data_IF_870010189817
#
_entry.id   IF_870010189817
#
_cell.length_a   1.000
_cell.length_b   1.000
_cell.length_c   1.000
_cell.angle_alpha   90.00
_cell.angle_beta   90.00
_cell.angle_gamma   90.00
#
_symmetry.space_group_name_H-M   'P 1'
#
loop_
_entity.id
_entity.type
_entity.pdbx_description
1 polymer ?
#
# COMPACT_ATOMS: atom_id res chain seq x y z
N UNK A 1 7.95 81.92 21.39
CA UNK A 1 9.37 82.05 20.22
C UNK A 1 10.58 80.81 20.73
N UNK A 2 11.14 80.40 19.55
CA UNK A 2 12.12 79.63 19.79
C UNK A 2 12.53 78.57 21.20
N UNK A 3 13.05 77.22 20.88
CA UNK A 3 13.42 76.47 20.39
C UNK A 3 13.99 75.52 20.61
N UNK A 4 14.13 74.34 20.21
CA UNK A 4 14.54 72.85 20.34
C UNK A 4 15.29 71.94 21.52
N UNK A 5 14.75 71.01 21.83
CA UNK A 5 16.00 70.21 21.54
C UNK A 5 15.62 68.34 21.41
N UNK A 6 15.62 68.15 20.64
CA UNK A 6 16.05 66.24 20.65
C UNK A 6 17.12 65.66 21.59
N UNK A 7 16.95 64.43 22.04
CA UNK A 7 16.68 63.08 21.40
C UNK A 7 16.61 62.28 22.82
N UNK A 8 16.18 60.86 22.57
CA UNK A 8 16.71 59.46 22.21
C UNK A 8 15.68 58.51 22.07
N UNK A 9 15.40 57.60 21.43
CA UNK A 9 14.73 56.05 21.06
C UNK A 9 15.58 55.31 21.74
N UNK A 10 14.78 54.33 22.79
CA UNK A 10 15.41 53.31 23.34
C UNK A 10 14.88 52.03 23.14
N UNK A 11 14.80 51.07 22.42
CA UNK A 11 14.21 50.24 22.14
C UNK A 11 13.98 49.37 23.45
N UNK A 12 13.12 48.20 23.17
CA UNK A 12 12.95 46.88 23.97
C UNK A 12 11.55 46.33 23.69
N UNK A 13 11.76 45.11 23.07
CA UNK A 13 11.27 43.63 23.47
C UNK A 13 9.50 43.62 23.39
N UNK A 14 8.83 42.99 22.72
CA UNK A 14 7.48 42.56 23.29
C UNK A 14 7.76 41.19 23.06
N UNK A 15 7.38 40.27 23.93
CA UNK A 15 7.02 38.87 24.53
C UNK A 15 5.58 38.47 23.72
N UNK A 16 5.56 37.33 22.79
CA UNK A 16 4.07 36.82 22.54
C UNK A 16 4.39 35.83 23.35
N UNK A 17 2.96 35.47 23.99
CA UNK A 17 2.71 34.00 24.66
C UNK A 17 1.53 33.26 23.81
N UNK A 18 2.08 31.88 23.62
CA UNK A 18 0.78 31.62 23.09
C UNK A 18 0.06 30.62 24.32
N UNK A 19 -1.26 30.30 23.65
CA UNK A 19 -2.54 29.75 24.54
C UNK A 19 -2.68 28.41 24.17
N UNK A 20 -2.49 27.11 24.48
CA UNK A 20 -3.22 25.85 23.84
C UNK A 20 -4.20 25.91 24.67
N UNK A 21 -5.16 25.11 23.32
CA UNK A 21 -6.24 24.49 23.99
C UNK A 21 -6.29 23.04 23.83
N UNK A 22 -7.04 22.40 24.89
CA UNK A 22 -6.67 21.27 25.21
C UNK A 22 -8.18 20.50 24.18
N UNK A 23 -7.86 19.57 23.82
CA UNK A 23 -8.95 18.73 23.20
C UNK A 23 -9.30 17.02 23.85
N UNK A 24 -10.03 16.59 24.43
CA UNK A 24 -10.31 15.79 25.26
C UNK A 24 -10.69 14.31 24.11
N UNK A 25 -10.21 13.65 24.36
CA UNK A 25 -9.94 12.29 23.83
C UNK A 25 -11.17 11.18 24.50
N UNK A 26 -12.22 10.48 23.44
CA UNK A 26 -12.33 9.23 23.92
C UNK A 26 -12.21 8.06 23.89
N UNK A 27 -11.70 7.32 24.34
CA UNK A 27 -10.94 6.21 24.20
C UNK A 27 -11.62 5.19 23.68
N UNK A 28 -11.07 4.87 22.55
CA UNK A 28 -11.67 3.21 21.89
C UNK A 28 -11.12 1.94 22.60
N UNK A 29 -12.01 0.81 22.39
CA UNK A 29 -11.14 -0.45 23.16
C UNK A 29 -9.93 -0.46 22.41
N UNK A 30 -8.89 -0.62 23.02
CA UNK A 30 -7.20 -1.63 22.84
C UNK A 30 -6.95 -2.82 21.88
N UNK A 31 -6.99 -2.92 20.92
CA UNK A 31 -6.09 -3.85 20.39
C UNK A 31 -4.92 -3.16 19.88
N UNK A 32 -4.12 -4.35 20.85
CA UNK A 32 -2.57 -3.27 20.92
C UNK A 32 -2.07 -4.11 19.13
N UNK A 33 -2.29 -3.48 17.83
CA UNK A 33 -1.41 -3.42 16.97
C UNK A 33 -0.20 -2.55 17.33
N UNK A 34 1.38 -2.73 17.34
CA UNK A 34 2.32 -2.08 17.01
C UNK A 34 2.51 -0.80 16.15
N UNK A 35 1.95 0.03 15.98
CA UNK A 35 2.80 1.45 15.01
C UNK A 35 4.01 0.53 14.36
N UNK A 36 4.20 0.13 12.86
CA UNK A 36 5.84 0.30 12.42
C UNK A 36 6.66 -0.61 13.23
N UNK A 37 6.38 -1.59 14.07
CA UNK A 37 7.49 -2.26 14.63
C UNK A 37 7.97 -3.15 14.15
N UNK A 38 9.30 -3.28 14.08
CA UNK A 38 10.02 -4.51 13.72
C UNK A 38 9.98 -5.95 14.24
N UNK A 39 9.40 -6.75 13.73
CA UNK A 39 9.16 -8.29 14.01
C UNK A 39 10.04 -8.64 14.67
N UNK A 40 11.78 -8.65 14.52
CA UNK A 40 12.73 -9.32 15.34
C UNK A 40 12.12 -8.83 16.40
N UNK A 41 12.52 -10.32 17.31
CA UNK A 41 12.70 -10.37 19.18
C UNK A 41 13.87 -9.57 19.42
N UNK A 42 13.65 -9.27 20.25
CA UNK A 42 14.65 -8.60 21.02
C UNK A 42 16.08 -8.31 20.13
N UNK A 43 15.71 -7.19 19.59
CA UNK A 43 16.92 -6.97 18.08
C UNK A 43 18.11 -6.36 18.74
N UNK A 44 17.96 -5.21 20.08
CA UNK A 44 19.29 -4.60 20.39
C UNK A 44 19.93 -5.63 21.81
N UNK A 45 18.96 -6.72 22.24
CA UNK A 45 19.89 -7.65 23.05
C UNK A 45 19.34 -7.08 24.59
N UNK A 46 18.38 -5.91 24.83
CA UNK A 46 18.81 -5.17 25.76
C UNK A 46 17.43 -6.30 26.81
N UNK A 47 16.56 -6.85 25.83
CA UNK A 47 15.99 -8.04 27.05
C UNK A 47 16.90 -8.83 28.29
N UNK A 48 18.17 -9.21 27.78
CA UNK A 48 19.27 -10.03 28.09
C UNK A 48 18.94 -11.35 28.09
N UNK A 49 19.20 -11.69 29.66
CA UNK A 49 19.22 -13.06 29.85
C UNK A 49 17.83 -13.46 30.55
N UNK A 50 17.41 -15.18 30.30
CA UNK A 50 16.31 -15.37 30.57
C UNK A 50 16.41 -17.21 30.64
N UNK A 51 16.34 -17.89 32.24
CA UNK A 51 16.98 -18.96 32.22
C UNK A 51 17.95 -19.22 31.56
N UNK A 52 18.99 -18.47 32.05
CA UNK A 52 20.40 -18.65 31.13
C UNK A 52 20.58 -19.18 29.78
N UNK A 53 19.57 -18.66 28.72
CA UNK A 53 19.47 -18.23 27.81
C UNK A 53 19.34 -16.73 27.35
N UNK A 54 19.92 -16.39 26.46
CA UNK A 54 19.99 -14.94 25.87
C UNK A 54 18.66 -14.63 25.34
N UNK A 55 17.66 -13.61 25.53
CA UNK A 55 16.15 -14.10 25.19
C UNK A 55 15.86 -14.05 23.45
N UNK A 56 15.75 -14.85 23.15
CA UNK A 56 15.38 -15.21 21.33
C UNK A 56 16.63 -14.99 20.07
N UNK A 57 18.01 -15.62 20.96
CA UNK A 57 19.06 -15.03 20.00
C UNK A 57 20.18 -16.46 20.66
N UNK A 58 20.70 -17.45 19.32
CA UNK A 58 21.60 -18.37 20.05
C UNK A 58 22.76 -17.81 18.95
N UNK A 59 23.67 -18.95 19.25
CA UNK A 59 24.69 -19.46 18.56
C UNK A 59 25.11 -20.83 18.20
N UNK A 60 25.02 -20.98 17.05
CA UNK A 60 25.58 -22.77 15.85
C UNK A 60 26.60 -22.82 15.37
N UNK A 61 27.08 -23.76 15.30
CA UNK A 61 26.55 -24.88 16.10
C UNK A 61 27.03 -24.56 17.79
N UNK A 62 25.85 -25.39 18.46
CA UNK A 62 25.96 -25.18 20.25
C UNK A 62 27.21 -25.54 20.54
N UNK A 63 27.71 -24.67 21.83
CA UNK A 63 28.75 -25.24 22.56
C UNK A 63 30.24 -24.78 21.65
N UNK A 64 30.21 -24.27 20.58
CA UNK A 64 31.52 -23.83 19.46
C UNK A 64 31.74 -22.08 19.67
N UNK A 65 30.71 -21.75 20.39
CA UNK A 65 31.44 -20.24 20.39
C UNK A 65 30.85 -19.80 21.76
N UNK A 66 31.53 -18.90 22.87
CA UNK A 66 30.71 -17.65 23.41
C UNK A 66 29.90 -16.51 22.98
N UNK A 67 28.48 -17.13 23.45
CA UNK A 67 27.44 -15.91 23.29
C UNK A 67 26.89 -14.75 24.72
N UNK A 68 27.25 -13.91 24.87
CA UNK A 68 27.25 -12.86 25.30
C UNK A 68 26.74 -11.61 25.03
N UNK A 69 26.61 -10.74 26.10
CA UNK A 69 25.90 -9.32 25.15
C UNK A 69 27.36 -7.89 25.98
N UNK A 70 27.86 -7.27 25.17
CA UNK A 70 28.72 -6.08 25.25
C UNK A 70 27.80 -4.45 25.35
N UNK A 71 28.45 -3.76 26.16
CA UNK A 71 28.53 -2.66 26.24
C UNK A 71 28.66 -1.88 25.22
N UNK A 72 29.67 -2.01 24.23
CA UNK A 72 30.14 -1.96 22.42
C UNK A 72 28.44 -1.83 22.10
N UNK A 73 27.81 -1.38 21.95
CA UNK A 73 26.42 -1.09 21.47
C UNK A 73 26.56 0.42 20.82
N UNK A 74 25.76 0.12 19.27
CA UNK A 74 24.78 1.26 18.56
C UNK A 74 23.68 2.17 19.08
N UNK A 75 23.20 1.55 19.84
CA UNK A 75 22.08 2.27 20.68
C UNK A 75 21.75 0.99 21.71
N UNK A 76 20.52 1.24 23.08
CA UNK A 76 20.23 0.70 24.30
C UNK A 76 21.32 0.41 24.70
N UNK A 77 21.60 -0.39 25.86
CA UNK A 77 22.78 -0.38 26.52
C UNK A 77 23.69 -1.56 26.26
N UNK A 78 23.46 -2.28 25.31
CA UNK A 78 23.97 -4.11 25.11
C UNK A 78 23.56 -3.96 23.68
N UNK A 79 24.59 -5.09 22.93
CA UNK A 79 24.85 -5.67 21.96
C UNK A 79 24.99 -6.62 22.28
N UNK A 80 24.68 -7.71 20.96
CA UNK A 80 25.26 -9.12 21.25
C UNK A 80 26.74 -9.43 20.73
N UNK A 81 27.39 -10.31 21.33
CA UNK A 81 28.27 -10.72 21.18
C UNK A 81 28.78 -12.04 21.15
N UNK A 82 28.79 -12.86 20.33
CA UNK A 82 29.39 -13.79 20.05
C UNK A 82 31.11 -13.99 19.67
N UNK A 83 31.47 -15.06 20.36
CA UNK A 83 32.77 -15.09 20.14
C UNK A 83 33.28 -16.85 19.71
N UNK A 84 33.98 -17.08 18.87
CA UNK A 84 34.19 -18.73 18.42
C UNK A 84 35.41 -18.98 19.06
N UNK A 85 35.16 -20.31 19.51
CA UNK A 85 36.57 -21.20 19.98
C UNK A 85 37.01 -22.55 19.15
N UNK A 86 36.28 -22.27 17.69
CA UNK A 86 36.54 -22.94 16.99
C UNK A 86 38.66 -23.10 16.04
N UNK A 87 38.98 -23.63 15.60
CA UNK A 87 40.46 -23.13 14.68
C UNK A 87 39.71 -23.27 13.27
N UNK A 88 40.45 -23.03 12.73
CA UNK A 88 40.40 -22.80 11.45
C UNK A 88 38.68 -21.86 10.93
N UNK A 89 38.61 -22.27 9.35
CA UNK A 89 37.14 -21.12 8.76
C UNK A 89 36.13 -22.27 9.23
N UNK A 90 35.64 -22.51 10.18
CA UNK A 90 34.61 -23.39 10.58
C UNK A 90 33.56 -22.65 10.56
N UNK A 91 32.31 -22.44 9.80
CA UNK A 91 31.30 -21.52 9.97
C UNK A 91 30.47 -21.40 11.27
N UNK A 92 30.09 -20.01 12.13
CA UNK A 92 29.21 -20.26 13.16
C UNK A 92 28.51 -19.25 12.81
N UNK A 93 26.69 -19.44 13.44
CA UNK A 93 25.97 -18.55 13.36
C UNK A 93 25.23 -17.49 14.39
N UNK A 94 25.51 -16.67 14.54
CA UNK A 94 24.33 -15.84 15.42
C UNK A 94 23.24 -15.62 14.79
N UNK A 95 22.22 -16.06 15.31
CA UNK A 95 21.47 -15.87 14.79
C UNK A 95 19.65 -15.70 15.91
N UNK A 96 18.27 -15.16 15.57
CA UNK A 96 17.39 -15.46 16.31
C UNK A 96 16.78 -17.03 16.12
N UNK A 97 16.24 -17.27 17.75
CA UNK A 97 16.51 -18.47 17.46
C UNK A 97 14.95 -18.83 17.01
N UNK A 98 14.95 -19.95 16.72
CA UNK A 98 14.18 -21.02 16.27
C UNK A 98 12.64 -21.56 16.76
N UNK A 99 12.56 -21.21 17.93
CA UNK A 99 11.38 -21.58 19.31
C UNK A 99 9.80 -20.51 18.79
N UNK A 100 9.00 -21.19 19.00
CA UNK A 100 7.47 -20.70 18.38
C UNK A 100 7.55 -18.98 18.89
N UNK A 101 8.03 -18.79 19.90
CA UNK A 101 8.24 -17.57 20.82
C UNK A 101 9.17 -16.41 20.18
N UNK A 102 10.34 -16.53 18.89
CA UNK A 102 11.33 -16.44 18.47
C UNK A 102 11.68 -16.09 16.90
N UNK A 103 10.30 -17.04 16.68
CA UNK A 103 10.16 -16.86 14.83
C UNK A 103 9.32 -15.75 14.35
N UNK A 104 10.36 -14.90 12.93
CA UNK A 104 10.04 -14.21 12.55
C UNK A 104 8.95 -14.48 11.72
N UNK A 105 7.66 -14.23 11.46
CA UNK A 105 6.77 -14.34 10.63
C UNK A 105 7.26 -13.83 9.04
N UNK A 106 6.77 -14.17 8.22
CA UNK A 106 6.91 -13.78 6.37
C UNK A 106 5.74 -14.55 5.70
N UNK A 107 5.56 -13.28 4.44
CA UNK A 107 4.35 -13.66 3.72
C UNK A 107 4.81 -14.74 2.88
N UNK A 108 5.15 -16.07 2.13
CA UNK A 108 5.12 -16.42 0.95
C UNK A 108 4.94 -14.65 -0.18
N UNK A 109 5.63 -15.18 -1.17
CA UNK A 109 5.37 -14.23 -2.10
C UNK A 109 6.12 -12.78 -2.00
N UNK A 110 5.97 -12.63 -0.34
CA UNK A 110 6.74 -11.30 0.10
C UNK A 110 8.03 -10.93 -0.15
N UNK A 111 8.04 -9.82 -0.29
CA UNK A 111 9.66 -9.23 -0.22
C UNK A 111 10.00 -8.86 0.48
N UNK A 112 11.47 -8.66 1.14
CA UNK A 112 11.93 -8.17 3.11
C UNK A 112 13.39 -7.46 2.44
N UNK A 113 13.64 -6.57 3.63
CA UNK A 113 14.74 -5.99 3.76
C UNK A 113 15.35 -6.66 5.83
N UNK A 114 16.64 -6.48 5.34
CA UNK A 114 17.01 -6.75 6.53
C UNK A 114 18.49 -5.95 6.78
N UNK A 115 18.59 -5.41 8.02
CA UNK A 115 18.72 -4.06 8.41
C UNK A 115 19.61 -4.47 9.66
N UNK A 116 21.31 -4.30 10.24
CA UNK A 116 21.31 -4.59 11.27
C UNK A 116 23.14 -3.51 11.53
N UNK A 117 23.56 -3.51 12.56
CA UNK A 117 24.65 -2.30 12.36
C UNK A 117 25.83 -3.60 13.59
N UNK A 118 26.88 -3.51 13.03
CA UNK A 118 27.93 -5.36 13.11
C UNK A 118 29.05 -4.73 12.67
N UNK A 119 30.36 -5.35 13.73
CA UNK A 119 31.85 -5.70 14.13
C UNK A 119 32.08 -6.80 14.00
N UNK A 120 32.84 -6.62 13.05
CA UNK A 120 33.93 -8.35 13.10
C UNK A 120 35.28 -8.22 13.04
N UNK A 121 35.91 -9.77 13.53
CA UNK A 121 37.68 -9.78 13.65
C UNK A 121 37.82 -10.25 11.85
N UNK A 122 36.97 -10.94 11.62
CA UNK A 122 37.33 -11.80 10.48
C UNK A 122 36.33 -11.95 9.48
N UNK A 123 35.56 -10.53 9.15
CA UNK A 123 34.42 -10.54 8.61
C UNK A 123 32.77 -11.51 8.73
N UNK A 124 32.29 -10.63 8.27
CA UNK A 124 30.51 -11.96 8.64
C UNK A 124 30.05 -12.12 7.14
N UNK A 125 28.50 -12.56 7.22
CA UNK A 125 27.70 -12.81 6.12
C UNK A 125 25.76 -12.64 6.47
N UNK A 126 25.50 -11.47 6.46
CA UNK A 126 23.72 -11.71 6.53
C UNK A 126 23.17 -13.60 6.31
N UNK A 127 22.51 -14.48 7.55
CA UNK A 127 22.14 -15.00 6.85
C UNK A 127 20.40 -15.05 7.06
N UNK A 128 19.87 -15.72 6.45
CA UNK A 128 18.38 -16.47 6.60
C UNK A 128 18.11 -17.76 6.41
N UNK A 129 17.49 -18.02 7.28
CA UNK A 129 17.00 -19.92 7.20
C UNK A 129 15.46 -19.20 7.38
N UNK A 130 14.59 -20.16 6.60
CA UNK A 130 13.35 -20.37 6.16
C UNK A 130 13.06 -21.46 7.24
N UNK A 131 11.83 -21.79 7.48
CA UNK A 131 10.70 -22.79 7.70
C UNK A 131 9.70 -22.93 6.91
N UNK A 132 9.58 -24.48 6.36
CA UNK A 132 8.28 -25.09 5.59
C UNK A 132 7.92 -26.35 6.39
N UNK A 133 6.91 -26.40 6.35
CA UNK A 133 6.07 -27.72 6.64
C UNK A 133 6.73 -28.96 6.14
N UNK A 134 7.05 -28.58 4.97
CA UNK A 134 7.41 -29.76 4.11
C UNK A 134 9.09 -30.15 4.17
N UNK A 135 9.97 -29.04 4.46
CA UNK A 135 11.54 -29.03 4.10
C UNK A 135 11.95 -29.15 5.88
N UNK A 136 11.10 -28.23 6.45
CA UNK A 136 11.74 -28.13 8.00
C UNK A 136 12.39 -26.26 7.78
N UNK A 137 13.90 -26.14 8.71
CA UNK A 137 14.72 -25.22 8.71
C UNK A 137 15.47 -25.31 7.67
N UNK A 138 15.52 -24.54 6.47
CA UNK A 138 16.87 -24.48 5.62
C UNK A 138 17.24 -23.05 5.59
N UNK A 139 18.78 -23.09 4.77
CA UNK A 139 19.06 -21.91 4.64
C UNK A 139 18.71 -21.32 3.36
N UNK A 140 17.70 -20.30 3.56
CA UNK A 140 17.37 -19.74 2.67
C UNK A 140 18.28 -18.37 2.00
N UNK A 141 18.80 -17.81 2.63
CA UNK A 141 19.31 -16.60 1.95
C UNK A 141 20.86 -16.46 2.96
N UNK A 142 21.92 -16.08 2.06
CA UNK A 142 23.17 -16.19 2.47
C UNK A 142 23.89 -14.96 1.64
N UNK A 143 24.11 -13.73 2.29
CA UNK A 143 24.48 -12.84 1.53
C UNK A 143 25.82 -12.14 1.20
N UNK A 144 26.59 -11.46 0.51
CA UNK A 144 27.91 -11.08 0.58
C UNK A 144 28.93 -10.95 1.70
N UNK A 145 29.82 -11.18 1.46
CA UNK A 145 31.09 -11.26 2.41
C UNK A 145 31.30 -9.66 3.21
N UNK A 146 30.73 -9.03 4.59
CA UNK A 146 30.77 -7.72 4.91
C UNK A 146 32.60 -8.27 5.43
N UNK A 147 33.43 -7.20 5.27
CA UNK A 147 35.12 -7.15 5.70
C UNK A 147 34.97 -6.75 7.44
N UNK A 148 35.68 -7.26 8.01
CA UNK A 148 36.40 -7.08 9.37
C UNK A 148 36.64 -5.52 9.60
N UNK A 149 35.91 -5.20 10.63
CA UNK A 149 35.99 -3.57 11.37
C UNK A 149 35.85 -3.76 12.66
N UNK A 150 36.66 -3.10 12.93
CA UNK A 150 36.63 -2.74 14.54
C UNK A 150 35.62 -1.77 15.14
N UNK A 151 34.89 -1.45 14.15
CA UNK A 151 33.88 -0.39 14.20
C UNK A 151 32.66 -0.98 13.91
N UNK A 152 31.28 -0.66 15.00
CA UNK A 152 30.08 -1.39 14.12
C UNK A 152 29.42 -0.18 12.94
N UNK A 153 28.95 -0.48 11.72
CA UNK A 153 28.77 -0.16 10.73
C UNK A 153 27.57 -1.08 10.84
N UNK A 154 26.37 0.19 10.16
CA UNK A 154 25.13 -0.31 9.32
C UNK A 154 25.34 -1.21 8.17
N UNK A 155 24.42 -2.63 7.58
CA UNK A 155 24.33 -2.86 7.04
C UNK A 155 23.03 -3.41 6.56
N UNK A 156 22.80 -3.41 4.99
CA UNK A 156 21.12 -3.43 4.64
C UNK A 156 21.33 -4.47 3.43
N UNK A 157 20.44 -5.49 3.39
CA UNK A 157 20.08 -6.12 2.22
C UNK A 157 18.81 -6.58 1.80
N UNK A 158 18.61 -6.25 0.59
CA UNK A 158 17.21 -7.10 -0.21
C UNK A 158 17.13 -8.32 0.14
N UNK A 159 16.41 -8.94 0.90
CA UNK A 159 16.20 -10.55 0.17
C UNK A 159 15.39 -10.85 -0.82
N UNK A 160 15.76 -12.14 -1.39
CA UNK A 160 14.97 -12.85 -2.71
C UNK A 160 13.67 -12.88 -2.12
N UNK A 161 12.75 -13.02 -3.34
CA UNK A 161 11.33 -13.15 -2.82
C UNK A 161 10.82 -14.46 -2.03
N UNK A 162 10.14 -14.41 -0.84
CA UNK A 162 9.95 -15.41 0.53
C UNK A 162 9.56 -16.57 -0.39
N UNK A 163 9.89 -18.21 -0.62
CA UNK A 163 9.61 -18.99 -1.26
C UNK A 163 8.51 -19.46 -0.95
N UNK A 164 7.92 -20.26 -1.84
CA UNK A 164 6.28 -20.63 -1.16
C UNK A 164 6.39 -22.03 -0.27
N UNK A 165 5.10 -21.84 0.59
CA UNK A 165 4.73 -22.69 1.86
C UNK A 165 6.20 -22.13 2.74
N UNK A 166 6.25 -21.15 2.60
CA UNK A 166 7.73 -20.47 3.82
C UNK A 166 6.76 -19.42 4.66
N UNK A 167 6.80 -19.68 6.23
CA UNK A 167 5.97 -19.24 6.63
C UNK A 167 6.72 -18.66 7.46
N UNK A 168 7.71 -19.13 8.00
CA UNK A 168 9.02 -18.28 9.36
C UNK A 168 10.03 -18.04 8.99
N UNK A 169 10.88 -16.93 9.27
CA UNK A 169 12.69 -16.97 9.41
C UNK A 169 12.72 -16.80 10.50
N UNK A 170 14.62 -17.15 10.56
CA UNK A 170 15.57 -16.81 11.84
C UNK A 170 16.54 -15.97 10.81
N UNK A 171 16.95 -14.72 11.45
CA UNK A 171 17.71 -13.90 10.47
C UNK A 171 18.87 -13.85 11.64
N UNK A 172 20.24 -13.83 11.23
CA UNK A 172 21.42 -12.98 11.72
C UNK A 172 22.87 -13.60 11.11
N UNK A 173 24.01 -13.44 11.43
CA UNK A 173 25.06 -13.27 10.88
C UNK A 173 26.36 -14.59 10.85
N UNK A 174 26.64 -14.61 9.63
CA UNK A 174 27.32 -16.27 9.97
C UNK A 174 29.19 -15.28 9.87
N UNK A 175 29.63 -16.44 10.36
CA UNK A 175 31.11 -15.52 10.67
C UNK A 175 32.72 -16.88 11.30
N UNK A 176 33.53 -16.65 10.73
CA UNK A 176 34.68 -17.97 10.99
C UNK A 176 35.01 -18.19 12.40
N UNK A 177 35.10 -19.43 12.42
CA UNK A 177 35.08 -20.11 14.26
C UNK A 177 36.36 -19.41 14.99
N UNK A 178 36.66 -18.79 13.89
CA UNK A 178 38.52 -18.15 15.41
C UNK A 178 38.03 -16.79 15.15
N UNK A 179 36.77 -16.31 14.88
CA UNK A 179 36.23 -14.66 14.72
C UNK A 179 35.47 -14.28 16.00
N UNK A 180 35.37 -13.03 15.91
CA UNK A 180 34.40 -12.63 16.64
C UNK A 180 33.22 -11.97 15.99
N UNK A 181 32.23 -11.73 16.59
CA UNK A 181 30.91 -10.84 15.88
C UNK A 181 30.34 -9.93 16.86
N UNK A 182 30.74 -8.54 17.03
CA UNK A 182 29.24 -8.08 17.86
C UNK A 182 27.75 -7.44 16.31
N UNK A 183 26.65 -7.71 17.09
CA UNK A 183 25.59 -7.65 16.40
C UNK A 183 24.72 -6.71 17.52
N UNK A 184 23.93 -5.37 16.41
CA UNK A 184 23.34 -4.91 17.48
C UNK A 184 21.96 -4.30 16.37
N UNK A 185 21.01 -3.79 16.74
CA UNK A 185 19.69 -3.09 16.20
C UNK A 185 19.18 -3.98 14.77
N UNK A 186 18.85 -5.24 14.95
CA UNK A 186 18.61 -6.20 13.85
C UNK A 186 17.28 -5.83 13.51
N UNK A 187 17.18 -5.82 12.28
CA UNK A 187 15.34 -5.25 11.95
C UNK A 187 15.26 -6.22 10.60
N UNK A 188 14.01 -6.47 10.50
CA UNK A 188 13.64 -6.98 9.05
C UNK A 188 12.59 -5.91 8.76
N UNK A 189 12.37 -5.17 7.34
CA UNK A 189 11.39 -4.12 7.09
C UNK A 189 10.95 -5.33 5.72
N UNK A 190 9.34 -4.82 5.69
CA UNK A 190 8.70 -6.01 4.31
C UNK A 190 8.85 -4.62 3.22
N UNK A 191 9.33 -5.25 2.16
CA UNK A 191 9.61 -3.79 1.49
C UNK A 191 8.52 -4.06 0.35
N UNK A 192 7.77 -4.87 -0.04
CA UNK A 192 6.38 -4.70 -0.54
C UNK A 192 5.46 -3.68 0.90
N UNK A 193 5.34 -3.23 1.87
CA UNK A 193 5.22 -2.87 2.41
C UNK A 193 5.16 -0.97 1.87
N UNK A 194 6.27 -0.54 1.48
CA UNK A 194 6.14 0.40 1.03
C UNK A 194 5.59 0.60 -0.16
N UNK A 195 4.98 -0.54 -0.63
CA UNK A 195 3.77 -0.19 -1.82
C UNK A 195 2.63 -1.28 -1.25
N UNK A 196 2.03 -0.68 0.49
CA UNK A 196 0.83 -1.20 0.63
C UNK A 196 -0.25 -0.51 0.08
N UNK A 197 0.06 0.67 -1.42
CA UNK A 197 -0.31 1.74 -1.38
C UNK A 197 -0.14 1.86 -2.87
N UNK A 198 -1.24 1.45 -3.59
CA UNK A 198 -1.22 2.03 -5.11
C UNK A 198 -1.47 3.28 -5.23
N UNK A 199 -0.94 4.46 -5.53
CA UNK A 199 -0.70 5.71 -5.74
C UNK A 199 -0.17 6.33 -6.98
N UNK A 200 -0.82 6.07 -8.27
CA UNK A 200 -0.26 6.20 -9.79
C UNK A 200 -0.44 7.90 -9.49
N UNK A 201 0.79 8.55 -10.18
CA UNK A 201 1.45 10.44 -9.92
C UNK A 201 0.07 9.92 -11.61
N UNK A 202 -0.41 11.19 -11.75
CA UNK A 202 -1.47 11.78 -12.90
C UNK A 202 -0.37 12.59 -14.00
N UNK A 203 1.02 12.88 -13.36
CA UNK A 203 2.34 13.39 -14.50
C UNK A 203 1.42 14.82 -14.68
N UNK A 204 2.64 15.04 -15.87
CA UNK A 204 2.14 16.58 -16.42
C UNK A 204 0.63 16.95 -17.63
N UNK A 205 0.49 17.78 -17.51
CA UNK A 205 -0.53 18.26 -17.64
C UNK A 205 -0.80 17.72 -19.40
N UNK A 206 -1.90 17.35 -20.29
CA UNK A 206 -1.80 16.75 -21.28
C UNK A 206 -2.47 15.11 -21.37
N UNK A 207 -2.45 14.70 -22.35
CA UNK A 207 -2.97 13.25 -22.79
C UNK A 207 -2.20 12.42 -21.81
N UNK A 208 -2.90 11.09 -21.17
CA UNK A 208 -2.15 10.10 -20.14
C UNK A 208 -2.37 8.93 -20.47
N UNK A 209 -4.20 8.99 -21.51
CA UNK A 209 -4.19 7.70 -22.68
C UNK A 209 -5.86 7.62 -22.69
N UNK A 210 -5.84 6.94 -23.81
CA UNK A 210 -7.45 6.76 -24.55
C UNK A 210 -7.68 5.86 -25.05
N UNK A 211 -9.34 6.05 -25.45
CA UNK A 211 -9.68 4.52 -25.98
C UNK A 211 -8.94 4.31 -27.30
N UNK A 212 -9.02 5.19 -28.13
CA UNK A 212 -7.81 4.94 -29.34
C UNK A 212 -6.36 4.05 -29.16
N UNK A 213 -5.81 4.25 -27.99
CA UNK A 213 -4.45 3.28 -27.74
C UNK A 213 -5.06 1.90 -27.25
N UNK A 214 -6.07 1.79 -26.41
CA UNK A 214 -6.60 0.57 -26.04
C UNK A 214 -7.03 -0.23 -27.49
N UNK A 215 -7.66 0.26 -28.36
CA UNK A 215 -8.30 -0.28 -29.16
C UNK A 215 -7.30 -0.29 -30.42
N UNK A 216 -6.09 0.58 -30.73
CA UNK A 216 -5.08 0.00 -31.16
C UNK A 216 -3.70 -0.15 -30.97
N UNK A 217 -3.50 -1.57 -30.56
CA UNK A 217 -2.34 -1.49 -29.65
C UNK A 217 -1.02 -1.75 -29.87
N UNK A 218 -0.94 -2.03 -31.33
CA UNK A 218 0.03 -2.48 -32.71
C UNK A 218 0.35 -0.77 -33.42
N UNK A 219 -0.48 0.16 -32.87
CA UNK A 219 -0.02 1.43 -33.71
C UNK A 219 0.93 2.40 -32.49
N UNK A 220 1.96 2.91 -33.29
CA UNK A 220 3.04 3.88 -32.91
C UNK A 220 2.70 4.95 -32.53
N UNK A 221 1.20 5.60 -33.29
CA UNK A 221 1.05 6.64 -32.74
C UNK A 221 -0.13 6.89 -31.24
N UNK A 222 -0.14 5.81 -30.69
CA UNK A 222 -1.04 5.62 -29.66
C UNK A 222 -0.08 6.21 -28.14
N UNK A 223 -1.24 7.29 -27.91
CA UNK A 223 -0.27 7.33 -25.94
C UNK A 223 -0.81 6.45 -24.47
N UNK A 224 -0.47 5.36 -24.79
CA UNK A 224 -0.21 4.65 -24.00
C UNK A 224 0.34 4.73 -22.06
N UNK A 225 -0.88 4.87 -20.92
CA UNK A 225 -0.09 4.60 -19.64
C UNK A 225 0.33 3.25 -19.42
N UNK A 226 1.59 3.01 -18.41
CA UNK A 226 1.62 1.95 -18.20
C UNK A 226 1.40 1.78 -16.38
N UNK A 227 -0.10 2.23 -16.42
CA UNK A 227 -0.42 2.33 -15.18
C UNK A 227 -2.20 2.23 -15.68
N UNK A 228 -2.89 2.59 -16.64
CA UNK A 228 -3.81 3.14 -16.77
C UNK A 228 -3.94 2.31 -18.60
N UNK A 229 -5.55 1.85 -18.20
CA UNK A 229 -6.13 1.31 -19.52
C UNK A 229 -7.37 1.91 -19.53
N UNK A 230 -7.60 2.69 -20.71
CA UNK A 230 -8.87 2.94 -20.89
C UNK A 230 -9.70 2.71 -21.84
N UNK A 231 -10.62 1.63 -21.68
CA UNK A 231 -11.51 1.06 -22.53
C UNK A 231 -12.96 1.71 -23.56
N UNK A 232 -12.74 3.02 -22.75
CA UNK A 232 -13.55 4.36 -23.53
C UNK A 232 -13.67 5.40 -22.73
N UNK A 233 -12.97 6.59 -23.60
CA UNK A 233 -13.17 8.05 -23.74
C UNK A 233 -11.40 8.15 -23.56
N UNK A 234 -11.76 9.18 -22.84
CA UNK A 234 -9.97 10.12 -22.84
C UNK A 234 -9.93 10.41 -21.64
N UNK A 235 -8.24 9.97 -20.75
CA UNK A 235 -7.51 10.23 -19.70
C UNK A 235 -6.69 11.79 -19.99
N UNK A 236 -6.85 13.14 -19.27
CA UNK A 236 -5.97 13.81 -19.07
C UNK A 236 -5.12 14.58 -18.06
N UNK A 237 -4.20 14.75 -18.24
CA UNK A 237 -3.99 15.37 -16.63
C UNK A 237 -3.82 16.67 -17.01
N UNK A 238 -4.89 17.19 -16.11
CA UNK A 238 -5.03 18.88 -15.67
C UNK A 238 -4.49 19.57 -14.58
N UNK A 239 -3.39 20.36 -14.38
CA UNK A 239 -3.38 21.20 -12.96
C UNK A 239 -3.15 19.92 -11.91
N UNK A 240 -2.53 18.96 -11.96
CA UNK A 240 -2.02 17.62 -11.27
C UNK A 240 -3.39 16.98 -11.24
N UNK A 241 -4.70 16.80 -11.75
CA UNK A 241 -5.78 16.35 -11.44
C UNK A 241 -5.55 15.48 -12.70
N UNK A 242 -6.50 14.09 -12.70
CA UNK A 242 -6.60 13.18 -13.78
C UNK A 242 -8.28 14.07 -14.31
N UNK A 243 -8.24 14.33 -15.38
CA UNK A 243 -9.74 14.94 -16.04
C UNK A 243 -10.18 14.21 -17.13
N UNK A 244 -11.47 13.97 -17.42
CA UNK A 244 -12.03 13.39 -18.42
C UNK A 244 -11.83 13.99 -19.91
N UNK A 245 -11.49 15.56 -20.22
CA UNK A 245 -12.15 16.24 -21.06
C UNK A 245 -12.86 16.96 -21.45
N UNK A 246 -13.43 17.86 -22.19
CA UNK A 246 -14.87 18.13 -22.59
C UNK A 246 -15.39 16.94 -23.03
N UNK A 247 -16.41 16.65 -22.49
CA UNK A 247 -17.24 15.94 -22.99
C UNK A 247 -17.94 15.88 -24.03
N UNK A 248 -17.54 14.42 -24.95
CA UNK A 248 -18.61 14.65 -26.21
C UNK A 248 -18.71 12.69 -26.50
N UNK A 249 -19.48 12.46 -27.83
CA UNK A 249 -20.08 11.37 -27.85
C UNK A 249 -19.14 10.59 -29.08
N UNK A 250 -18.32 11.09 -29.63
CA UNK A 250 -17.49 10.72 -30.72
C UNK A 250 -16.02 10.25 -30.16
N UNK A 251 -15.35 9.36 -31.05
CA UNK A 251 -14.68 8.48 -29.92
C UNK A 251 -13.30 9.57 -30.97
N UNK A 252 -12.55 9.36 -29.59
CA UNK A 252 -11.37 10.14 -30.05
C UNK A 252 -10.15 10.28 -31.20
N UNK A 253 -9.15 10.67 -31.73
CA UNK A 253 -8.33 10.31 -32.47
C UNK A 253 -6.90 10.19 -31.45
N UNK A 254 -5.75 9.70 -31.77
CA UNK A 254 -4.49 9.28 -30.86
C UNK A 254 -4.48 10.30 -29.43
N UNK A 255 -4.52 11.50 -30.72
CA UNK A 255 -3.88 12.41 -29.14
C UNK A 255 -4.99 13.51 -28.42
N UNK A 256 -6.37 12.28 -28.90
CA UNK A 256 -7.89 13.55 -28.23
C UNK A 256 -7.56 14.51 -28.23
N UNK A 257 -7.41 15.19 -29.78
CA UNK A 257 -7.38 16.87 -30.13
C UNK A 257 -8.19 17.13 -30.67
N UNK A 258 -9.36 16.22 -31.01
CA UNK A 258 -10.62 16.49 -32.10
C UNK A 258 -11.69 16.53 -30.93
N UNK A 259 -11.76 15.27 -30.46
CA UNK A 259 -12.69 14.57 -29.25
C UNK A 259 -12.05 13.63 -28.26
N UNK A 260 -12.92 13.22 -27.45
CA UNK A 260 -12.62 12.80 -26.02
C UNK A 260 -13.62 11.70 -26.55
N UNK A 261 -14.63 11.21 -26.67
CA UNK A 261 -15.21 10.08 -26.29
C UNK A 261 -15.91 9.92 -25.17
N UNK A 262 -15.35 10.78 -24.36
CA UNK A 262 -15.95 11.01 -22.82
C UNK A 262 -17.27 11.10 -22.11
N UNK A 263 -18.43 11.04 -23.32
CA UNK A 263 -19.78 10.90 -22.54
C UNK A 263 -19.82 9.51 -21.62
N UNK A 264 -18.57 8.57 -22.65
CA UNK A 264 -18.14 7.32 -22.09
C UNK A 264 -17.13 7.54 -21.46
N UNK A 265 -16.79 7.30 -19.77
CA UNK A 265 -15.25 7.45 -19.29
C UNK A 265 -15.59 5.79 -18.44
N UNK A 266 -14.15 5.22 -18.91
CA UNK A 266 -14.10 4.09 -18.38
C UNK A 266 -12.67 3.77 -17.97
N UNK A 267 -12.21 4.13 -17.13
CA UNK A 267 -10.56 3.82 -16.61
C UNK A 267 -10.48 2.46 -15.64
N UNK A 268 -9.34 1.93 -16.15
CA UNK A 268 -8.95 0.82 -15.00
C UNK A 268 -7.19 0.96 -14.65
N UNK A 269 -7.10 0.52 -13.88
CA UNK A 269 -5.53 0.32 -13.37
C UNK A 269 -5.13 -0.84 -14.13
N UNK A 270 -3.99 -1.18 -14.61
CA UNK A 270 -3.23 -2.11 -15.25
C UNK A 270 -2.83 -3.36 -13.93
N UNK A 271 -2.92 -2.82 -12.91
CA UNK A 271 -3.01 -3.50 -11.86
C UNK A 271 -4.19 -4.47 -11.72
N UNK A 272 -4.01 -5.79 -11.28
CA UNK A 272 -5.32 -6.71 -11.43
C UNK A 272 -5.20 -7.44 -9.35
N UNK A 273 -3.55 -7.23 -8.95
CA UNK A 273 -3.66 -8.03 -7.53
C UNK A 273 -4.59 -7.45 -6.67
N UNK A 274 -5.76 -6.46 -7.12
CA UNK A 274 -6.57 -5.64 -5.74
C UNK A 274 -7.37 -7.07 -4.82
N UNK A 275 -6.69 -7.18 -4.27
CA UNK A 275 -7.83 -8.23 -3.62
C UNK A 275 -9.00 -7.31 -2.28
N UNK A 276 -8.36 -7.70 -0.94
CA UNK A 276 -9.10 -6.99 -0.38
C UNK A 276 -8.91 -5.45 -0.27
N UNK A 277 -9.35 -4.26 -0.38
CA UNK A 277 -8.88 -3.48 -0.47
C UNK A 277 -9.56 -1.73 0.12
N UNK A 278 -9.04 -0.77 0.19
CA UNK A 278 -9.74 0.32 0.36
C UNK A 278 -9.23 1.24 -0.75
N UNK A 279 -10.32 1.91 -1.45
CA UNK A 279 -9.98 2.80 -2.40
C UNK A 279 -10.80 3.88 -2.67
N UNK A 280 -9.52 5.10 -2.62
CA UNK A 280 -9.92 5.98 -2.51
C UNK A 280 -9.47 7.37 -3.26
N UNK A 281 -10.44 8.58 -3.77
CA UNK A 281 -9.74 9.69 -4.61
C UNK A 281 -10.83 11.15 -3.88
N UNK A 282 -10.25 12.30 -3.99
CA UNK A 282 -10.84 13.34 -4.26
C UNK A 282 -11.51 13.23 -5.43
N UNK A 283 -13.15 13.53 -5.99
CA UNK A 283 -13.59 14.16 -6.56
C UNK A 283 -14.63 15.48 -7.25
N UNK A 284 -14.29 15.52 -8.13
CA UNK A 284 -15.00 17.61 -8.49
C UNK A 284 -15.22 17.37 -9.72
N UNK A 285 -16.99 16.73 -10.12
CA UNK A 285 -17.69 17.01 -11.10
C UNK A 285 -18.42 18.37 -11.32
N UNK A 286 -17.39 19.03 -12.62
CA UNK A 286 -17.77 20.11 -13.35
C UNK A 286 -19.12 20.46 -13.34
N UNK A 287 -19.82 19.35 -14.45
CA UNK A 287 -20.86 19.41 -14.64
C UNK A 287 -21.37 17.71 -15.12
N UNK A 288 -23.02 17.68 -16.20
CA UNK A 288 -23.42 16.71 -16.66
C UNK A 288 -23.70 16.80 -18.15
N UNK A 289 -23.54 16.61 -18.72
CA UNK A 289 -24.16 16.44 -20.11
C UNK A 289 -25.15 15.76 -20.62
N UNK A 290 -25.95 15.66 -22.06
CA UNK A 290 -26.14 14.35 -22.88
C UNK A 290 -25.95 14.53 -23.84
N UNK A 291 -25.40 13.61 -24.97
CA UNK A 291 -25.21 13.29 -26.30
C UNK A 291 -26.52 12.67 -26.89
N UNK A 292 -25.97 12.97 -28.74
CA UNK A 292 -27.27 11.80 -29.34
C UNK A 292 -26.72 10.23 -29.16
N UNK A 293 -25.21 9.85 -29.07
CA UNK A 293 -24.87 8.66 -28.53
C UNK A 293 -25.26 8.12 -27.20
N UNK A 294 -25.23 8.98 -26.04
CA UNK A 294 -25.15 8.88 -24.97
C UNK A 294 -26.44 9.72 -24.52
N UNK A 295 -27.82 9.41 -24.77
CA UNK A 295 -29.22 10.13 -23.77
C UNK A 295 -29.32 10.63 -22.35
N UNK A 296 -29.21 11.55 -21.75
CA UNK A 296 -29.68 11.46 -20.19
C UNK A 296 -30.36 10.51 -19.62
N UNK A 297 -29.81 9.74 -18.86
CA UNK A 297 -30.45 8.57 -18.41
C UNK A 297 -30.19 8.83 -16.12
N UNK A 298 -31.07 8.31 -15.55
CA UNK A 298 -31.33 8.46 -14.15
C UNK A 298 -29.70 8.40 -13.49
N UNK A 299 -28.94 6.84 -14.17
CA UNK A 299 -27.98 6.43 -13.36
C UNK A 299 -26.65 7.07 -14.21
N UNK A 300 -26.39 8.47 -15.40
CA UNK A 300 -25.83 9.53 -15.62
C UNK A 300 -24.59 9.47 -14.12
N UNK A 301 -23.36 9.87 -14.06
CA UNK A 301 -22.69 9.59 -12.82
C UNK A 301 -21.41 9.36 -12.75
N UNK A 302 -20.77 9.89 -11.59
CA UNK A 302 -19.09 8.81 -11.55
C UNK A 302 -19.55 7.50 -10.68
N UNK A 303 -18.56 6.28 -10.64
CA UNK A 303 -18.89 5.24 -10.25
C UNK A 303 -17.26 4.80 -9.79
N UNK A 304 -17.27 4.12 -8.85
CA UNK A 304 -16.08 2.90 -8.84
C UNK A 304 -16.46 1.63 -9.47
N UNK A 305 -14.98 0.84 -9.90
CA UNK A 305 -14.75 -0.09 -10.35
C UNK A 305 -14.33 -0.67 -9.62
N UNK A 306 -14.87 -2.22 -8.73
CA UNK A 306 -13.83 -2.82 -7.29
C UNK A 306 -13.76 -4.48 -8.44
N UNK A 307 -12.53 -5.18 -8.13
CA UNK A 307 -11.93 -6.51 -8.34
C UNK A 307 -12.75 -6.60 -10.28
N UNK A 308 -12.82 -5.78 -10.92
CA UNK A 308 -12.46 -5.88 -11.76
C UNK A 308 -11.77 -6.88 -12.42
N UNK A 309 -12.79 -7.72 -13.44
CA UNK A 309 -12.06 -9.21 -13.74
C UNK A 309 -12.17 -8.37 -15.46
N UNK A 310 -13.44 -8.21 -15.56
CA UNK A 310 -13.41 -7.99 -17.11
C UNK A 310 -14.75 -6.84 -16.96
N UNK A 311 -15.17 -6.23 -18.40
CA UNK A 311 -16.29 -5.27 -18.56
C UNK A 311 -17.95 -6.04 -18.24
N UNK A 312 -17.38 -7.46 -18.06
CA UNK A 312 -18.44 -8.53 -17.84
C UNK A 312 -18.48 -8.45 -16.23
N UNK A 313 -17.50 -8.46 -15.62
CA UNK A 313 -17.62 -9.04 -14.37
C UNK A 313 -16.56 -7.85 -13.41
N UNK A 314 -17.61 -7.40 -12.52
CA UNK A 314 -17.10 -6.44 -11.28
C UNK A 314 -18.13 -6.28 -10.63
N UNK A 315 -17.38 -5.63 -9.27
CA UNK A 315 -18.46 -4.94 -8.79
C UNK A 315 -18.47 -3.30 -9.07
N UNK A 316 -19.63 -2.98 -8.39
CA UNK A 316 -19.40 -1.38 -9.30
C UNK A 316 -20.32 -0.28 -8.25
N UNK A 317 -19.30 0.32 -7.51
CA UNK A 317 -20.17 1.48 -6.73
C UNK A 317 -20.67 2.61 -7.37
N UNK A 318 -22.22 3.32 -7.40
CA UNK A 318 -22.34 4.34 -7.44
C UNK A 318 -21.79 5.72 -6.73
N UNK A 319 -21.19 6.58 -6.95
CA UNK A 319 -21.06 7.49 -6.24
C UNK A 319 -21.26 8.81 -6.50
N UNK A 320 -21.98 9.34 -7.51
CA UNK A 320 -21.96 10.39 -7.95
C UNK A 320 -23.44 10.50 -9.05
N UNK A 321 -24.27 10.04 -8.79
CA UNK A 321 -25.46 9.66 -9.57
C UNK A 321 -26.11 11.23 -10.40
N UNK A 322 -27.14 11.28 -11.84
CA UNK A 322 -27.71 12.49 -11.76
C UNK A 322 -29.16 12.36 -11.09
N UNK A 323 -29.58 11.50 -10.65
CA UNK A 323 -30.89 10.65 -9.78
C UNK A 323 -30.54 11.94 -8.34
N UNK A 324 -29.63 11.31 -8.03
CA UNK A 324 -28.89 11.64 -6.50
C UNK A 324 -29.42 9.81 -6.02
N UNK A 325 -29.73 9.01 -6.44
CA UNK A 325 -28.81 7.58 -5.69
C UNK A 325 -27.78 7.38 -5.75
N UNK A 326 -27.58 6.36 -5.01
CA UNK A 326 -26.71 5.78 -4.88
C UNK A 326 -26.74 4.49 -5.10
N UNK A 327 -26.78 3.23 -5.16
CA UNK A 327 -26.26 1.74 -5.35
C UNK A 327 -25.01 0.85 -5.48
N UNK A 328 -24.95 -0.41 -4.99
CA UNK A 328 -24.38 -0.92 -5.02
C UNK A 328 -24.30 -2.06 -5.78
N UNK A 329 -23.63 -2.53 -6.86
CA UNK A 329 -24.12 -3.33 -8.06
C UNK A 329 -23.13 -4.39 -7.95
N UNK A 330 -23.31 -6.06 -8.30
CA UNK A 330 -22.17 -6.84 -8.84
C UNK A 330 -22.54 -6.88 -10.50
N UNK A 331 -22.06 -6.87 -11.65
CA UNK A 331 -22.26 -7.55 -12.88
C UNK A 331 -22.03 -9.02 -12.74
N UNK A 332 -22.39 -10.07 -13.74
CA UNK A 332 -22.37 -11.38 -13.85
C UNK A 332 -22.02 -11.42 -15.24
N UNK A 333 -20.90 -12.33 -15.62
CA UNK A 333 -21.35 -12.88 -16.88
C UNK A 333 -22.66 -13.17 -17.18
N UNK A 334 -22.87 -13.36 -18.59
CA UNK A 334 -24.17 -13.81 -19.37
C UNK A 334 -24.91 -12.58 -19.12
N UNK A 335 -25.84 -11.81 -20.38
CA UNK A 335 -26.24 -11.01 -20.13
C UNK A 335 -26.77 -9.96 -21.36
N UNK A 336 -27.78 -8.98 -21.25
CA UNK A 336 -27.74 -7.70 -22.76
C UNK A 336 -27.27 -6.60 -22.49
N UNK A 337 -26.16 -6.37 -21.41
CA UNK A 337 -25.76 -5.30 -21.06
C UNK A 337 -24.06 -5.55 -21.37
N UNK A 338 -23.24 -5.23 -22.75
CA UNK A 338 -22.25 -5.70 -22.99
C UNK A 338 -21.92 -7.00 -22.61
N UNK A 339 -22.82 -8.13 -22.74
CA UNK A 339 -21.89 -9.77 -22.28
C UNK A 339 -22.29 -9.85 -20.68
N UNK A 340 -22.79 -8.73 -19.86
CA UNK A 340 -23.41 -9.27 -18.83
C UNK A 340 -24.46 -8.90 -18.35
N UNK A 341 -24.53 -8.97 -17.12
CA UNK A 341 -26.12 -8.45 -16.13
C UNK A 341 -26.12 -8.06 -14.70
N UNK A 342 -26.21 -6.53 -14.82
CA UNK A 342 -26.57 -5.83 -12.98
C UNK A 342 -27.35 -6.35 -12.38
N UNK A 343 -26.90 -6.71 -11.20
CA UNK A 343 -27.58 -7.25 -9.77
C UNK A 343 -27.17 -5.88 -8.73
N UNK A 344 -28.40 -5.20 -8.32
CA UNK A 344 -28.13 -4.34 -7.09
C UNK A 344 -28.18 -5.50 -5.69
N UNK A 345 -26.90 -5.19 -5.25
CA UNK A 345 -27.06 -5.57 -3.92
C UNK A 345 -28.14 -5.35 -2.87
N UNK A 346 -28.43 -6.44 -1.92
CA UNK A 346 -29.14 -6.47 -0.74
C UNK A 346 -29.19 -4.79 -0.26
N UNK A 347 -30.51 -4.51 -0.10
CA UNK A 347 -30.57 -3.01 0.60
C UNK A 347 -29.40 -1.84 0.66
N UNK A 348 -28.56 -1.75 -0.46
CA UNK A 348 -27.68 -0.84 -1.13
C UNK A 348 -28.04 0.11 -1.98
N UNK A 349 -29.44 -0.12 -2.04
CA UNK A 349 -30.11 1.48 -2.83
C UNK A 349 -30.48 2.64 -1.83
N UNK A 350 -29.91 3.40 -1.81
CA UNK A 350 -30.32 4.96 -1.41
C UNK A 350 -30.65 5.94 -2.18
N UNK A 351 -31.70 6.54 -1.72
CA UNK A 351 -31.64 7.82 -2.14
C UNK A 351 -31.78 9.50 -1.43
N UNK A 352 -31.63 10.53 -2.14
CA UNK A 352 -31.37 11.74 -1.52
C UNK A 352 -30.32 12.15 -1.25
N UNK A 353 -29.07 11.07 -2.01
CA UNK A 353 -27.79 11.19 -1.84
C UNK A 353 -27.10 12.12 -3.05
N UNK A 354 -27.45 12.94 -3.32
CA UNK A 354 -27.08 14.23 -4.39
C UNK A 354 -25.59 14.64 -3.96
N UNK A 355 -24.38 14.70 -5.40
CA UNK A 355 -23.17 14.95 -5.20
C UNK A 355 -23.28 16.23 -4.87
N UNK A 356 -22.59 16.97 -4.38
CA UNK A 356 -22.42 18.56 -4.66
C UNK A 356 -21.35 18.84 -5.55
N UNK A 357 -21.58 19.76 -6.96
CA UNK A 357 -20.87 19.82 -7.90
C UNK A 357 -19.95 21.29 -8.06
N UNK A 358 -18.73 21.09 -8.49
CA UNK A 358 -17.70 21.91 -8.85
C UNK A 358 -17.16 22.56 -7.37
N UNK A 359 -17.15 21.86 -6.56
CA UNK A 359 -16.09 21.54 -5.32
C UNK A 359 -15.66 19.99 -5.18
N UNK A 360 -14.03 19.77 -4.63
CA UNK A 360 -14.21 18.91 -4.19
C UNK A 360 -14.63 18.13 -3.22
N UNK A 361 -14.74 16.71 -3.29
CA UNK A 361 -14.97 15.95 -2.04
C UNK A 361 -14.21 14.84 -2.14
N UNK A 362 -13.86 14.25 -0.85
CA UNK A 362 -12.99 12.59 -0.69
C UNK A 362 -14.28 11.85 -0.87
N UNK A 363 -13.82 10.64 -1.74
CA UNK A 363 -14.75 9.81 -1.99
C UNK A 363 -14.04 8.40 -1.75
N UNK A 364 -14.33 6.80 -1.64
CA UNK A 364 -13.74 5.82 -2.05
C UNK A 364 -14.63 4.45 -0.98
N UNK A 365 -14.23 3.23 -1.48
CA UNK A 365 -14.73 2.42 -1.20
C UNK A 365 -14.12 1.22 -0.52
N UNK A 366 -14.25 0.45 0.22
CA UNK A 366 -13.84 -0.88 0.86
C UNK A 366 -14.46 -2.01 0.20
N UNK A 367 -13.45 -2.80 0.06
CA UNK A 367 -14.31 -4.13 -0.42
C UNK A 367 -13.26 -5.50 0.30
N UNK A 368 -13.84 -6.31 0.73
CA UNK A 368 -13.23 -7.38 1.61
C UNK A 368 -14.41 -8.95 1.45
N UNK A 369 -13.27 -9.91 1.35
CA UNK A 369 -13.91 -10.92 1.32
C UNK A 369 -13.76 -11.93 2.95
N UNK A 370 -15.44 -11.86 3.70
CA UNK A 370 -15.42 -12.52 4.49
C UNK A 370 -15.35 -14.20 4.94
N UNK A 371 -14.85 -14.33 5.81
CA UNK A 371 -15.08 -15.76 6.45
C UNK A 371 -15.10 -16.90 5.94
N UNK A 372 -16.98 -16.24 5.45
CA UNK A 372 -17.46 -17.79 4.70
C UNK A 372 -17.85 -17.27 3.05
N UNK A 373 -16.96 -16.21 2.49
CA UNK A 373 -16.58 -16.41 1.18
C UNK A 373 -17.74 -14.84 0.82
N UNK A 374 -18.86 -14.43 1.50
CA UNK A 374 -19.49 -13.57 1.27
C UNK A 374 -18.68 -11.88 0.59
N UNK A 375 -18.70 -10.87 0.08
CA UNK A 375 -18.08 -10.23 0.09
C UNK A 375 -18.66 -8.90 0.84
N UNK A 376 -18.26 -8.19 1.38
CA UNK A 376 -19.32 -6.54 2.12
C UNK A 376 -18.21 -5.42 1.60
N UNK A 377 -19.01 -4.76 1.16
CA UNK A 377 -18.52 -3.15 0.11
C UNK A 377 -18.95 -2.26 0.98
N UNK A 378 -18.31 -1.29 1.18
CA UNK A 378 -18.98 0.26 1.95
C UNK A 378 -18.33 1.18 1.81
N UNK A 379 -19.56 2.29 0.72
CA UNK A 379 -18.87 3.31 0.20
C UNK A 379 -18.97 4.26 0.93
N UNK A 380 -17.77 5.12 0.72
CA UNK A 380 -17.45 6.17 1.53
C UNK A 380 -17.63 7.64 1.25
N UNK A 381 -18.10 8.85 1.75
CA UNK A 381 -18.13 10.18 0.92
C UNK A 381 -17.76 10.83 2.14
N UNK A 382 -16.97 11.91 1.49
CA UNK A 382 -16.18 12.97 3.38
C UNK A 382 -16.25 12.51 4.49
N UNK A 383 -15.89 11.35 4.69
CA UNK A 383 -15.09 10.32 5.63
C UNK A 383 -16.79 9.63 6.18
N UNK A 384 -17.81 9.87 6.26
CA UNK A 384 -18.75 8.82 6.42
C UNK A 384 -19.22 7.40 5.11
N UNK A 385 -20.18 6.71 5.71
CA UNK A 385 -20.74 5.88 5.08
C UNK A 385 -22.07 6.07 4.59
N UNK A 386 -22.04 5.57 3.67
CA UNK A 386 -23.17 6.34 2.26
C UNK A 386 -24.00 4.93 2.03
N UNK A 387 -23.04 3.61 2.01
CA UNK A 387 -24.24 2.54 1.58
C UNK A 387 -23.06 1.36 1.80
N UNK A 388 -23.22 0.74 2.73
CA UNK A 388 -22.89 -0.65 2.90
C UNK A 388 -23.77 -2.03 2.12
N UNK A 389 -23.30 -3.03 1.81
CA UNK A 389 -24.04 -4.18 1.47
C UNK A 389 -22.96 -5.45 1.34
N UNK A 390 -23.64 -6.81 1.37
CA UNK A 390 -22.57 -7.85 1.38
C UNK A 390 -23.48 -8.30 0.51
N UNK A 391 -22.40 -9.01 -0.54
CA UNK A 391 -23.05 -10.08 -1.62
C UNK A 391 -22.90 -11.41 -0.96
N UNK A 392 -23.86 -12.22 -1.20
CA UNK A 392 -23.92 -13.59 -0.65
C UNK A 392 -24.53 -14.98 -1.91
N UNK A 393 -24.13 -14.28 -3.01
CA UNK A 393 -24.30 -14.92 -4.33
C UNK A 393 -25.44 -14.10 -5.21
N UNK A 394 -26.04 -12.94 -5.64
CA UNK A 394 -26.46 -12.65 -5.70
C UNK A 394 -26.47 -12.78 -7.59
N UNK A 395 -27.56 -12.93 -8.24
CA UNK A 395 -27.08 -12.95 -9.60
C UNK A 395 -26.14 -14.49 -10.22
N UNK A 396 -24.52 -14.80 -9.67
CA UNK A 396 -23.66 -15.15 -9.73
C UNK A 396 -22.75 -15.14 -7.93
N UNK A 397 -21.83 -16.33 -8.37
CA UNK A 397 -21.09 -16.15 -6.88
C UNK A 397 -20.35 -14.79 -6.65
N UNK A 398 -20.16 -14.51 -5.67
CA UNK A 398 -19.34 -13.57 -5.07
C UNK A 398 -17.74 -13.50 -5.81
N UNK A 399 -17.36 -12.20 -6.13
CA UNK A 399 -16.47 -12.31 -6.72
C UNK A 399 -14.93 -11.82 -5.85
N UNK A 400 -14.63 -12.93 -5.49
CA UNK A 400 -13.77 -13.30 -4.37
C UNK A 400 -11.87 -13.29 -5.19
N UNK A 401 -12.03 -13.16 -6.16
CA UNK A 401 -10.90 -13.34 -7.04
C UNK A 401 -10.37 -12.04 -7.34
N UNK A 402 -8.94 -11.38 -6.60
CA UNK A 402 -8.20 -10.06 -7.02
C UNK A 402 -8.73 -9.54 -8.55
N UNK A 403 -8.77 -8.24 -8.58
CA UNK A 403 -9.29 -7.78 -9.67
C UNK A 403 -8.66 -5.87 -9.62
N UNK A 404 -8.78 -5.93 -10.70
CA UNK A 404 -8.11 -4.07 -11.02
C UNK A 404 -9.79 -3.17 -10.37
N UNK A 405 -9.44 -1.95 -10.29
CA UNK A 405 -9.96 -1.13 -9.44
C UNK A 405 -10.00 -0.18 -10.39
N UNK A 406 -10.95 0.83 -10.92
CA UNK A 406 -11.06 1.90 -12.18
C UNK A 406 -12.42 2.69 -11.25
N UNK A 407 -12.38 3.77 -12.37
CA UNK A 407 -13.42 4.91 -12.53
C UNK A 407 -14.17 4.72 -13.40
N UNK A 408 -15.37 4.78 -13.88
CA UNK A 408 -16.87 4.54 -14.80
C UNK A 408 -17.33 6.61 -14.61
N UNK A 409 -17.37 6.99 -15.53
CA UNK A 409 -17.84 8.19 -16.10
C UNK A 409 -19.64 7.73 -17.15
N UNK A 410 -20.56 8.72 -16.72
CA UNK A 410 -21.15 8.61 -17.49
C UNK A 410 -21.60 10.08 -17.87
N UNK A 411 -22.06 10.23 -19.12
CA UNK A 411 -22.25 11.67 -19.22
C UNK A 411 -22.27 12.82 -17.97
N UNK A 412 -20.85 12.55 -17.65
CA UNK A 412 -20.60 13.63 -16.30
C UNK A 412 -18.88 13.62 -16.51
N UNK A 413 -18.38 15.39 -16.65
CA UNK A 413 -17.04 16.00 -16.79
C UNK A 413 -16.76 15.98 -15.16
N UNK A 414 -15.37 15.39 -14.65
CA UNK A 414 -14.99 15.37 -13.56
C UNK A 414 -13.48 15.88 -13.52
N UNK A 415 -13.15 16.21 -12.38
CA UNK A 415 -11.12 15.80 -12.19
C UNK A 415 -11.69 15.07 -10.83
N UNK A 416 -10.80 13.71 -10.77
CA UNK A 416 -9.61 13.33 -9.90
C UNK A 416 -8.43 13.17 -9.63
N UNK A 417 -8.47 13.34 -8.11
CA UNK A 417 -6.92 13.21 -7.61
C UNK A 417 -6.93 12.59 -6.56
N UNK A 418 -5.47 12.54 -5.92
CA UNK A 418 -5.15 11.59 -4.70
C UNK A 418 -5.71 10.29 -5.03
N UNK A 419 -5.96 9.41 -6.90
CA UNK A 419 -6.21 8.15 -6.47
C UNK A 419 -5.18 7.15 -5.66
N UNK A 420 -5.59 6.25 -4.88
CA UNK A 420 -5.17 5.63 -3.86
C UNK A 420 -5.70 4.24 -3.44
N UNK A 421 -4.86 2.82 -3.94
CA UNK A 421 -5.82 1.63 -3.18
C UNK A 421 -5.06 1.15 -2.23
N UNK A 422 -5.45 0.49 -0.86
CA UNK A 422 -4.69 0.36 -0.02
C UNK A 422 -5.18 -0.95 0.40
N UNK A 423 -4.26 -1.78 0.74
CA UNK A 423 -4.43 -3.07 1.23
C UNK A 423 -5.17 -3.07 2.54
N UNK A 424 -6.25 -3.84 2.58
CA UNK A 424 -6.71 -4.40 4.09
C UNK A 424 -6.07 -5.28 4.86
N UNK A 425 -6.03 -5.17 5.73
CA UNK A 425 -5.68 -6.23 6.69
C UNK A 425 -6.22 -7.42 7.46
#
# INVERSE_FOLDING_TARGET
>A
MKSLARRIIAGGTASVTAVAVAAGMVAAPAWSAGADGNPVHNPSFDEGWKDSKLVCWNVSPEDSAKLTVTKNAHSGAWAGYAAGRLSGSSELVLSSDRTDDCTIDVAAGGSYALDFWERSTRGARPVVNAYSQSKGWFRWFTGSTIAASSELRRYAFALPVVPSGVSQVSVGVAFPGDGVVVLDDVSMSRLDRLVSEFRPAIGSDGLITNEYAYWNPTKSDRVESPVWEMTSGSLFARNGAGYTGKLDGDSPDALSLRRTGSAVFRLNSRDHSFGDVAVSMDLNITGMTTTSRTPAVDWDGVHLFLRYQSQYELYYASVARRDGHVVLKKKCLGGPSNGGSYYALPGSETSGRAFPTKSWHQIGATIRTNADGSVTITLVRDGRTIAKSTDTGIGCAPITAPGATGIRGDNTEFDFRNFAVTKLG
#
